data_IF_882269542502
#
_entry.id   IF_882269542502
#
_cell.length_a   1.000
_cell.length_b   1.000
_cell.length_c   1.000
_cell.angle_alpha   90.00
_cell.angle_beta   90.00
_cell.angle_gamma   90.00
#
_symmetry.space_group_name_H-M   'P 1'
#
loop_
_entity.id
_entity.type
_entity.pdbx_description
1 polymer ?
#
# COMPACT_ATOMS: atom_id res chain seq x y z
N UNK A 1 43.35 -26.18 -4.86
CA UNK A 1 44.02 -27.25 -6.02
C UNK A 1 42.98 -28.71 -5.62
N UNK A 2 41.75 -28.87 -6.18
CA UNK A 2 40.82 -30.31 -6.06
C UNK A 2 40.97 -30.96 -6.63
N UNK A 3 40.75 -32.32 -5.95
CA UNK A 3 41.21 -33.55 -5.91
C UNK A 3 41.30 -33.76 -7.78
N UNK A 4 40.58 -33.68 -8.49
CA UNK A 4 41.09 -34.01 -9.63
C UNK A 4 41.40 -32.59 -10.69
N UNK A 5 42.47 -32.11 -9.96
CA UNK A 5 43.25 -31.19 -10.31
C UNK A 5 42.74 -29.97 -11.03
N UNK A 6 41.75 -29.50 -11.18
CA UNK A 6 41.30 -28.45 -11.37
C UNK A 6 41.48 -26.68 -10.38
N UNK A 7 41.85 -26.02 -10.91
CA UNK A 7 41.96 -24.94 -10.47
C UNK A 7 40.67 -24.25 -10.50
N UNK A 8 39.98 -23.68 -9.28
CA UNK A 8 38.89 -22.88 -9.34
C UNK A 8 39.69 -21.13 -9.56
N UNK A 9 38.54 -20.49 -10.89
CA UNK A 9 38.97 -19.52 -10.84
C UNK A 9 38.88 -18.33 -9.65
N UNK A 10 39.69 -17.89 -9.33
CA UNK A 10 39.43 -16.68 -8.04
C UNK A 10 38.86 -15.64 -8.20
N UNK A 11 37.30 -15.98 -7.91
CA UNK A 11 36.31 -14.55 -8.38
C UNK A 11 36.40 -13.72 -6.64
N UNK A 12 37.01 -12.70 -7.38
CA UNK A 12 36.75 -11.40 -6.39
C UNK A 12 35.76 -10.64 -6.30
N UNK A 13 34.36 -10.63 -5.77
CA UNK A 13 33.25 -9.80 -5.38
C UNK A 13 33.86 -8.68 -4.27
N UNK A 14 33.96 -7.35 -4.97
CA UNK A 14 33.98 -6.19 -4.48
C UNK A 14 32.52 -5.99 -3.90
N UNK A 15 31.85 -6.05 -2.40
CA UNK A 15 30.69 -5.73 -1.66
C UNK A 15 30.72 -4.15 -1.26
N UNK A 16 29.94 -3.65 -2.13
CA UNK A 16 29.76 -1.97 -1.39
C UNK A 16 28.66 -2.10 -0.32
N UNK A 17 29.16 -1.53 1.14
CA UNK A 17 28.15 -1.56 1.54
C UNK A 17 27.40 -0.33 1.50
N UNK A 18 26.35 0.15 1.55
CA UNK A 18 25.74 1.55 1.60
C UNK A 18 25.71 1.73 3.13
N UNK A 19 25.67 3.00 3.30
CA UNK A 19 25.62 3.76 4.21
C UNK A 19 24.08 4.26 4.47
N UNK A 20 23.41 4.57 6.11
CA UNK A 20 22.31 4.72 5.92
C UNK A 20 21.71 5.95 5.31
N UNK A 21 22.98 7.06 5.18
CA UNK A 21 22.64 8.32 3.90
C UNK A 21 22.55 7.83 2.62
N UNK A 22 22.91 7.04 2.12
CA UNK A 22 22.72 6.41 0.99
C UNK A 22 20.71 5.95 0.82
N UNK A 23 20.04 6.14 1.63
CA UNK A 23 18.83 5.74 1.43
C UNK A 23 18.33 6.78 2.05
N UNK A 24 16.53 6.61 1.70
CA UNK A 24 15.70 7.70 2.52
C UNK A 24 14.81 7.33 3.41
N UNK A 25 14.22 8.44 4.08
CA UNK A 25 12.97 7.57 4.69
C UNK A 25 11.92 8.12 4.39
N UNK A 26 10.40 7.48 4.67
CA UNK A 26 8.98 7.82 4.87
C UNK A 26 8.59 7.61 6.04
N UNK A 27 8.53 8.71 6.65
CA UNK A 27 7.13 8.66 8.04
C UNK A 27 5.50 9.05 7.62
N UNK A 28 5.19 7.78 7.89
CA UNK A 28 3.44 8.40 7.58
C UNK A 28 2.29 8.20 8.76
N UNK A 29 1.73 9.62 9.19
CA UNK A 29 0.94 9.62 9.44
C UNK A 29 -0.71 9.25 9.43
N UNK A 30 -1.71 8.34 9.62
CA UNK A 30 -2.42 7.88 9.17
C UNK A 30 -3.59 8.10 10.36
N UNK A 31 -4.31 9.06 9.90
CA UNK A 31 -5.78 9.66 10.83
C UNK A 31 -7.06 9.16 10.43
N UNK A 32 -7.79 7.91 11.13
CA UNK A 32 -8.83 7.33 10.43
C UNK A 32 -8.76 6.16 10.11
N UNK A 33 -7.96 5.50 10.22
CA UNK A 33 -8.13 4.35 9.62
C UNK A 33 -8.47 3.14 10.63
N UNK A 34 -9.18 2.07 9.90
CA UNK A 34 -9.57 0.86 10.84
C UNK A 34 -8.85 0.51 12.04
N UNK A 35 -9.23 -0.60 12.60
CA UNK A 35 -8.68 -0.88 13.34
C UNK A 35 -7.61 -2.78 12.58
N UNK A 36 -7.99 -3.52 11.38
CA UNK A 36 -7.42 -3.85 10.76
C UNK A 36 -6.71 -3.41 9.72
N UNK A 37 -6.24 -2.25 9.53
CA UNK A 37 -5.93 -1.42 8.21
C UNK A 37 -4.07 -1.40 7.79
N UNK A 38 -4.06 -1.66 6.83
CA UNK A 38 -2.74 -2.18 6.39
C UNK A 38 -2.62 -1.02 5.13
N UNK A 39 -1.16 -0.90 5.63
CA UNK A 39 -0.61 0.03 4.48
C UNK A 39 0.72 -0.98 4.09
N UNK A 40 0.89 -0.76 2.37
CA UNK A 40 1.64 -0.93 1.45
C UNK A 40 2.10 -0.37 0.46
N UNK A 41 3.79 -0.10 0.33
CA UNK A 41 3.99 0.58 0.05
C UNK A 41 4.46 -0.11 -1.65
N UNK A 42 4.06 0.39 -2.69
CA UNK A 42 4.24 -0.10 -3.41
C UNK A 42 5.55 0.51 -4.83
N UNK A 43 6.07 0.14 -5.58
CA UNK A 43 7.01 0.31 -6.53
C UNK A 43 6.49 0.89 -7.75
N UNK A 44 7.01 1.86 -9.02
CA UNK A 44 6.33 1.93 -9.83
C UNK A 44 5.65 1.35 -10.87
N UNK A 45 6.46 -0.51 -10.59
CA UNK A 45 5.05 -1.86 -11.46
C UNK A 45 4.21 -1.92 -10.40
N UNK A 46 3.85 -1.59 -9.23
CA UNK A 46 2.41 -2.05 -8.38
C UNK A 46 2.72 -3.13 -7.76
N UNK A 47 4.31 -2.95 -7.85
CA UNK A 47 5.06 -4.58 -6.49
C UNK A 47 4.85 -4.04 -5.11
N UNK A 48 4.82 -4.70 -4.15
CA UNK A 48 4.97 -4.41 -2.95
C UNK A 48 5.89 -4.89 -2.33
N UNK A 49 6.63 -3.48 -2.03
CA UNK A 49 7.78 -2.96 -1.32
C UNK A 49 8.15 -3.45 0.28
N UNK A 50 7.03 -2.80 0.90
CA UNK A 50 7.00 -3.28 2.18
C UNK A 50 5.56 -3.06 2.69
N UNK A 51 5.23 -3.64 3.47
CA UNK A 51 4.16 -3.92 4.15
C UNK A 51 3.85 -4.08 5.60
N UNK A 52 3.16 -3.02 6.04
CA UNK A 52 2.97 -2.84 7.78
C UNK A 52 1.45 -2.51 8.10
N UNK A 53 0.83 -3.18 9.24
CA UNK A 53 0.20 -2.83 10.03
C UNK A 53 0.19 -1.24 10.34
N UNK A 54 -1.15 -0.66 10.51
CA UNK A 54 -1.27 0.51 10.75
C UNK A 54 -1.49 0.46 12.41
N UNK A 55 -0.82 0.80 13.55
CA UNK A 55 -0.96 0.57 14.53
C UNK A 55 -1.47 1.37 15.51
N UNK A 56 -1.51 1.32 17.24
CA UNK A 56 -2.27 2.12 17.35
C UNK A 56 -1.72 3.57 17.63
N UNK A 57 -0.71 3.33 17.52
CA UNK A 57 0.21 5.33 16.87
C UNK A 57 -0.50 5.90 15.78
N UNK A 58 -1.10 4.78 14.87
CA UNK A 58 -1.02 5.62 13.81
C UNK A 58 -0.56 6.17 12.59
N UNK A 59 0.96 5.43 13.13
CA UNK A 59 2.11 5.72 12.21
C UNK A 59 3.15 4.61 11.57
N UNK A 60 3.25 4.52 10.50
CA UNK A 60 4.20 3.80 9.24
C UNK A 60 4.91 4.31 8.95
N UNK A 61 6.06 3.96 9.67
CA UNK A 61 7.47 4.24 9.05
C UNK A 61 7.81 3.57 8.21
N UNK A 62 8.51 3.55 6.90
CA UNK A 62 9.61 3.23 6.01
C UNK A 62 10.69 3.71 5.81
N UNK A 63 11.53 2.74 6.35
CA UNK A 63 13.10 2.87 6.39
C UNK A 63 13.69 2.33 5.00
N UNK A 64 14.94 2.31 4.57
CA UNK A 64 15.99 2.06 3.50
C UNK A 64 14.96 2.21 2.37
N UNK A 65 14.49 3.03 1.94
CA UNK A 65 13.87 3.13 0.48
C UNK A 65 14.83 3.70 -0.45
N UNK A 66 14.90 3.65 -1.86
CA UNK A 66 16.19 3.16 -2.91
C UNK A 66 15.67 4.88 -2.93
N UNK A 67 16.51 5.67 -3.42
CA UNK A 67 16.75 7.17 -4.03
C UNK A 67 16.61 6.87 -5.55
N UNK A 68 15.96 7.48 -6.09
CA UNK A 68 15.39 7.72 -7.46
C UNK A 68 14.52 6.73 -7.73
N UNK A 69 13.74 5.68 -6.53
CA UNK A 69 12.45 5.67 -7.24
C UNK A 69 11.31 5.76 -6.42
N UNK A 70 10.39 5.28 -7.25
CA UNK A 70 9.28 6.37 -7.27
C UNK A 70 8.09 5.22 -6.40
N UNK A 71 7.79 5.50 -5.55
CA UNK A 71 6.60 5.11 -4.40
C UNK A 71 5.67 5.29 -4.45
N UNK A 72 4.74 4.55 -4.28
CA UNK A 72 3.05 4.60 -4.33
C UNK A 72 2.63 4.19 -3.27
N UNK A 73 1.40 4.51 -2.23
CA UNK A 73 0.74 4.41 -1.37
C UNK A 73 -0.62 3.65 -1.19
N UNK A 74 -0.57 2.04 -0.62
CA UNK A 74 -2.02 1.80 -1.10
C UNK A 74 -2.41 1.57 0.66
N UNK A 75 -3.26 1.87 0.85
CA UNK A 75 -4.16 1.14 2.26
C UNK A 75 -5.79 0.15 2.27
N UNK A 76 -5.34 -0.89 2.83
CA UNK A 76 -6.72 -1.29 2.48
C UNK A 76 -7.02 -1.95 4.27
N UNK A 77 -8.50 -2.20 4.23
CA UNK A 77 -8.97 -2.99 5.39
C UNK A 77 -9.00 -4.22 5.26
N UNK A 78 -7.88 -5.18 6.31
CA UNK A 78 -7.85 -6.89 6.13
C UNK A 78 -9.10 -7.09 7.11
N UNK A 79 -10.47 -7.30 6.46
CA UNK A 79 -11.60 -7.68 7.40
C UNK A 79 -11.12 -9.33 8.09
N UNK A 80 -10.66 -10.14 7.13
CA UNK A 80 -10.19 -11.26 7.44
C UNK A 80 -9.06 -11.82 8.42
N UNK A 81 -8.17 -10.61 8.51
CA UNK A 81 -7.30 -10.63 9.58
C UNK A 81 -5.89 -11.26 8.58
N UNK A 82 -6.10 -11.43 7.46
CA UNK A 82 -4.85 -12.92 6.69
C UNK A 82 -3.72 -11.70 6.36
N UNK A 83 -3.74 -10.31 6.52
CA UNK A 83 -2.55 -9.59 5.96
C UNK A 83 -2.43 -9.87 4.08
N UNK A 84 -3.34 -10.20 3.97
CA UNK A 84 -3.12 -10.18 1.97
C UNK A 84 -4.68 -9.57 1.79
N UNK A 85 -4.56 -8.05 0.62
CA UNK A 85 -5.67 -8.03 0.35
C UNK A 85 -6.36 -9.10 -0.43
N UNK A 86 -8.06 -9.19 0.12
CA UNK A 86 -8.64 -10.21 -0.69
C UNK A 86 -9.51 -9.37 -1.77
N UNK A 87 -9.66 -9.73 -3.20
CA UNK A 87 -10.28 -9.45 -4.31
C UNK A 87 -11.81 -10.04 -4.25
N UNK A 88 -12.11 -10.54 -2.79
CA UNK A 88 -13.56 -10.88 -2.56
C UNK A 88 -14.14 -12.43 -3.65
N UNK A 89 -15.13 -13.13 -3.83
CA UNK A 89 -15.67 -14.12 -4.51
C UNK A 89 -17.28 -13.91 -4.98
N UNK A 90 -16.99 -14.17 -5.78
CA UNK A 90 -18.90 -13.90 -6.64
C UNK A 90 -19.68 -15.04 -6.19
N UNK A 91 -18.78 -16.40 -6.22
CA UNK A 91 -19.77 -17.76 -6.08
C UNK A 91 -19.94 -17.46 -5.03
N UNK A 92 -19.36 -16.91 -3.59
CA UNK A 92 -19.37 -16.99 -2.24
C UNK A 92 -20.31 -15.44 -1.01
N UNK A 93 -20.22 -14.64 -2.67
CA UNK A 93 -21.11 -13.41 -2.48
C UNK A 93 -20.12 -12.26 -1.48
N UNK A 94 -18.70 -12.58 -1.65
CA UNK A 94 -17.59 -12.07 -0.85
C UNK A 94 -17.82 -11.07 -1.59
N UNK A 95 -17.54 -9.90 -0.98
CA UNK A 95 -17.16 -8.52 -1.45
C UNK A 95 -15.53 -7.85 -1.34
N UNK A 96 -15.04 -7.45 -2.61
CA UNK A 96 -13.32 -7.38 -2.37
C UNK A 96 -13.28 -6.24 -1.19
N UNK A 97 -12.02 -6.45 -0.64
CA UNK A 97 -11.44 -5.47 0.74
C UNK A 97 -11.70 -3.62 -0.04
N UNK A 98 -11.42 -3.20 0.66
CA UNK A 98 -11.91 -1.68 0.33
C UNK A 98 -10.30 -1.30 0.31
N UNK A 99 -10.05 -0.76 -0.67
CA UNK A 99 -8.47 -0.29 -0.97
C UNK A 99 -8.36 1.51 -1.41
N UNK A 100 -7.71 2.21 -0.83
CA UNK A 100 -7.35 3.28 -0.82
C UNK A 100 -6.14 3.46 -0.85
N UNK A 101 -6.06 4.88 -2.83
CA UNK A 101 -4.28 4.98 -2.86
C UNK A 101 -4.04 6.66 -2.27
N UNK A 102 -3.19 6.40 -1.84
CA UNK A 102 -2.61 8.18 -1.55
C UNK A 102 -2.50 8.54 -2.93
N UNK A 103 -3.09 9.72 -3.02
CA UNK A 103 -2.70 10.38 -3.89
C UNK A 103 -1.54 11.47 -4.62
N UNK A 104 -0.68 11.10 -3.68
CA UNK A 104 0.59 11.37 -4.10
C UNK A 104 1.38 10.39 -4.23
N UNK A 105 2.56 10.79 -4.92
CA UNK A 105 3.69 9.96 -5.42
C UNK A 105 5.17 10.35 -5.01
N UNK A 106 6.17 9.54 -3.95
CA UNK A 106 7.16 9.84 -3.47
C UNK A 106 8.16 9.64 -4.64
N UNK A 107 8.84 10.75 -4.70
CA UNK A 107 10.44 10.31 -5.69
C UNK A 107 11.35 10.20 -4.28
N UNK A 108 12.36 9.05 -4.04
CA UNK A 108 13.13 8.98 -2.83
C UNK A 108 14.10 10.13 -3.39
N UNK A 109 15.07 10.35 -2.68
CA UNK A 109 16.41 10.92 -2.40
C UNK A 109 17.42 10.57 -1.38
N UNK A 110 18.38 10.49 -2.07
CA UNK A 110 19.63 9.71 -0.38
C UNK A 110 19.41 11.09 0.60
N UNK A 111 19.69 10.44 1.68
CA UNK A 111 19.76 10.94 2.88
C UNK A 111 18.45 11.92 3.39
N UNK A 112 17.37 11.77 2.87
CA UNK A 112 15.76 12.93 2.88
C UNK A 112 14.76 11.72 3.59
N UNK A 113 14.26 12.61 4.39
CA UNK A 113 13.15 12.00 5.50
C UNK A 113 11.91 12.97 5.11
N UNK A 114 10.89 12.23 4.76
CA UNK A 114 9.70 12.55 4.14
C UNK A 114 9.14 12.17 5.11
N UNK A 115 8.12 13.50 5.92
CA UNK A 115 6.74 13.30 6.87
C UNK A 115 5.61 13.87 6.13
N UNK A 116 4.70 12.71 6.15
CA UNK A 116 3.30 12.96 5.52
C UNK A 116 1.94 12.64 6.40
N UNK A 117 1.18 13.39 6.39
CA UNK A 117 0.06 13.03 7.09
C UNK A 117 -1.23 12.74 6.15
N UNK A 118 -2.28 11.43 6.28
CA UNK A 118 -3.37 10.90 5.37
C UNK A 118 -4.30 10.70 6.34
N UNK A 119 -5.00 12.16 6.03
CA UNK A 119 -6.33 11.85 6.75
C UNK A 119 -7.04 11.09 5.60
N UNK A 120 -7.67 9.85 6.22
CA UNK A 120 -8.75 8.62 6.21
C UNK A 120 -9.46 8.74 6.70
N UNK A 121 -11.00 9.37 6.02
CA UNK A 121 -12.36 9.04 6.96
C UNK A 121 -12.55 7.47 6.26
N UNK A 122 -12.18 6.26 6.79
CA UNK A 122 -13.17 4.96 6.39
C UNK A 122 -14.09 5.21 7.06
N UNK A 123 -15.66 5.07 6.18
CA UNK A 123 -17.15 5.02 7.08
C UNK A 123 -17.15 4.06 7.65
N UNK A 124 -17.39 3.62 8.59
CA UNK A 124 -17.27 2.40 9.34
C UNK A 124 -18.30 1.44 8.56
N UNK A 125 -18.29 0.11 8.86
CA UNK A 125 -18.70 -0.72 8.05
C UNK A 125 -19.98 -0.53 8.22
N UNK A 126 -20.90 -0.99 7.45
CA UNK A 126 -22.42 -0.77 7.34
C UNK A 126 -23.18 0.65 6.03
N UNK A 127 -21.74 1.68 6.36
CA UNK A 127 -22.45 3.29 6.08
C UNK A 127 -22.23 2.75 4.72
N UNK A 128 -21.19 2.28 4.01
CA UNK A 128 -20.99 1.94 2.51
C UNK A 128 -22.21 1.36 1.71
N UNK A 129 -23.18 0.79 2.31
CA UNK A 129 -24.04 -0.05 1.91
C UNK A 129 -25.04 0.75 1.92
N UNK A 130 -25.35 2.06 2.43
CA UNK A 130 -26.00 2.41 2.30
C UNK A 130 -25.92 3.84 1.61
N UNK A 131 -24.71 4.24 1.45
CA UNK A 131 -24.36 5.04 -0.30
C UNK A 131 -24.98 4.67 -1.32
N UNK A 132 -24.35 3.17 -1.43
CA UNK A 132 -24.61 2.67 -2.93
C UNK A 132 -26.24 2.46 -2.68
N UNK A 133 -26.78 2.51 -1.52
CA UNK A 133 -28.29 2.11 -2.32
C UNK A 133 -29.48 3.57 -2.01
N UNK A 134 -27.94 4.75 -1.96
CA UNK A 134 -28.56 6.03 -2.07
C UNK A 134 -28.47 6.27 -3.80
N UNK A 135 -27.46 6.51 -4.23
CA UNK A 135 -26.92 6.34 -5.30
C UNK A 135 -27.45 5.38 -6.42
N UNK A 136 -28.14 4.63 -6.21
CA UNK A 136 -29.18 3.09 -6.80
C UNK A 136 -30.42 3.82 -7.42
N UNK A 137 -31.03 4.32 -5.84
CA UNK A 137 -32.56 4.73 -6.01
C UNK A 137 -32.95 6.41 -6.57
N UNK A 138 -30.95 7.16 -6.35
CA UNK A 138 -31.58 8.73 -7.55
C UNK A 138 -30.82 8.40 -8.70
N UNK A 139 -30.15 6.91 -9.08
CA UNK A 139 -30.25 6.89 -10.51
C UNK A 139 -31.42 6.53 -11.07
N UNK A 140 -32.40 5.38 -10.22
CA UNK A 140 -33.61 4.98 -11.00
C UNK A 140 -34.57 6.06 -11.27
N UNK A 141 -35.00 7.27 -9.80
CA UNK A 141 -35.77 8.62 -10.25
C UNK A 141 -35.17 9.31 -11.51
N UNK A 142 -34.41 9.46 -12.09
CA UNK A 142 -33.81 10.66 -13.57
C UNK A 142 -34.67 9.59 -14.38
N UNK A 143 -35.12 8.24 -14.42
CA UNK A 143 -35.18 7.97 -15.60
C UNK A 143 -36.42 7.55 -15.83
N UNK A 144 -37.11 8.25 -15.05
CA UNK A 144 -38.85 7.98 -15.08
C UNK A 144 -39.20 9.26 -15.35
N UNK A 145 -38.44 10.34 -15.67
CA UNK A 145 -38.88 12.05 -16.50
C UNK A 145 -38.50 11.73 -17.89
N UNK A 146 -38.79 11.42 -18.90
CA UNK A 146 -39.08 11.58 -20.34
C UNK A 146 -40.58 12.17 -20.14
N UNK A 147 -40.64 13.81 -20.49
CA UNK A 147 -41.71 13.71 -21.11
C UNK A 147 -42.22 13.45 -22.75
N UNK A 148 -43.69 13.28 -22.40
CA UNK A 148 -44.32 13.31 -23.57
C UNK A 148 -44.11 14.32 -25.01
#
# INVERSE_FOLDING_TARGET
KGIYGLYTNKVENTLKVKTLEDYGTLYLNIVGAGPHAIVQLLNSTDAVVRQQPVSDKKTCDFYFLQPGTKYYIRLFNDDNNNGVWDTGNYADKIQPEEVFYFPKVWEMKANFEFEETWEHSCPPAGQAEARRNQETETGRKQENKRPE
#
